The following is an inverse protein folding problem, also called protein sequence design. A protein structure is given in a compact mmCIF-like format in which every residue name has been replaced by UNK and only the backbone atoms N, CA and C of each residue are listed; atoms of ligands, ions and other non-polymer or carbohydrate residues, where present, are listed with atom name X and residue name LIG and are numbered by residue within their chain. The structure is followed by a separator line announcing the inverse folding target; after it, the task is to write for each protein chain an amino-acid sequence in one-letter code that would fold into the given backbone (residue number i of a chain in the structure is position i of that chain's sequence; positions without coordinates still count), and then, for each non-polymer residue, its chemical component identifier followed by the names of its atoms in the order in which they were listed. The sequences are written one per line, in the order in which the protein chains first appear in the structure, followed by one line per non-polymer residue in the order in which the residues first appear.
data_IF_639551430454
#
_entry.id   IF_639551430454
#
_cell.length_a   1.000
_cell.length_b   1.000
_cell.length_c   1.000
_cell.angle_alpha   90.00
_cell.angle_beta   90.00
_cell.angle_gamma   90.00
#
_symmetry.space_group_name_H-M   'P 1'
#
loop_
_entity.id
_entity.type
_entity.pdbx_description
1 polymer ?
#
# COMPACT_ATOMS: atom_id res chain seq x y z
N UNK A 1 -24.87 44.58 -14.57
CA UNK A 1 -23.98 44.60 -15.35
C UNK A 1 -23.05 42.81 -14.56
N UNK A 2 -23.74 42.71 -13.41
CA UNK A 2 -23.24 41.26 -13.05
C UNK A 2 -24.05 39.94 -13.25
N UNK A 3 -24.79 39.73 -14.07
CA UNK A 3 -25.74 38.58 -14.60
C UNK A 3 -25.50 38.66 -16.27
N UNK A 4 -24.71 39.47 -16.82
CA UNK A 4 -24.61 39.06 -17.99
C UNK A 4 -23.23 38.81 -18.56
N UNK A 5 -22.29 38.84 -17.58
CA UNK A 5 -20.74 38.05 -17.74
C UNK A 5 -21.12 36.63 -17.21
N UNK A 6 -21.94 36.19 -16.37
CA UNK A 6 -21.74 34.77 -15.66
C UNK A 6 -22.20 34.08 -16.83
N UNK A 7 -23.11 34.13 -17.75
CA UNK A 7 -23.81 33.70 -18.89
C UNK A 7 -23.10 33.16 -19.86
N UNK A 8 -22.13 34.46 -20.54
CA UNK A 8 -20.91 34.39 -21.11
C UNK A 8 -19.74 33.62 -21.26
N UNK A 9 -19.66 33.68 -19.65
CA UNK A 9 -18.43 32.63 -19.13
C UNK A 9 -19.09 30.99 -19.09
N UNK A 10 -20.67 30.74 -18.91
CA UNK A 10 -21.10 29.40 -19.18
C UNK A 10 -20.75 29.44 -20.40
N UNK A 11 -21.13 30.07 -21.68
CA UNK A 11 -20.91 29.53 -23.15
C UNK A 11 -19.96 29.59 -23.28
N UNK A 12 -18.73 30.15 -22.73
CA UNK A 12 -17.22 29.71 -23.84
C UNK A 12 -16.46 28.37 -22.81
N UNK A 13 -16.76 27.61 -21.63
CA UNK A 13 -17.08 26.33 -21.11
C UNK A 13 -17.35 25.51 -22.14
N UNK A 14 -18.65 25.41 -22.64
CA UNK A 14 -19.58 24.55 -23.42
C UNK A 14 -18.59 24.24 -24.95
N UNK A 15 -18.19 25.49 -25.22
CA UNK A 15 -17.14 25.57 -26.58
C UNK A 15 -16.36 25.50 -26.90
N UNK A 16 -15.50 24.80 -25.95
CA UNK A 16 -14.19 23.84 -25.33
C UNK A 16 -14.62 22.67 -25.54
N UNK A 17 -15.62 22.03 -24.81
CA UNK A 17 -15.84 20.80 -24.94
C UNK A 17 -16.64 19.93 -26.64
N UNK A 18 -16.31 20.67 -27.76
CA UNK A 18 -17.46 20.29 -28.94
C UNK A 18 -16.16 20.17 -29.89
N UNK A 19 -14.46 20.67 -29.55
CA UNK A 19 -14.06 20.51 -30.72
C UNK A 19 -13.18 19.43 -30.62
N UNK A 20 -12.96 18.48 -29.57
CA UNK A 20 -12.26 17.58 -29.70
C UNK A 20 -11.98 15.82 -30.41
N UNK A 21 -13.10 16.49 -31.47
CA UNK A 21 -13.32 15.17 -31.92
C UNK A 21 -13.35 15.03 -33.80
N UNK A 22 -12.04 15.54 -34.53
CA UNK A 22 -11.74 15.44 -35.34
C UNK A 22 -10.35 15.56 -35.61
N UNK A 23 -9.61 14.23 -35.62
CA UNK A 23 -8.30 14.40 -35.84
C UNK A 23 -8.53 13.37 -36.94
N UNK A 24 -7.23 13.37 -37.83
CA UNK A 24 -7.03 12.06 -39.23
C UNK A 24 -6.82 11.20 -38.85
N UNK A 25 -7.51 10.16 -39.51
CA UNK A 25 -7.28 9.19 -39.21
C UNK A 25 -5.90 8.66 -39.73
N UNK A 26 -4.76 7.80 -38.92
CA UNK A 26 -3.43 7.56 -39.30
C UNK A 26 -3.35 6.26 -40.27
N UNK A 27 -2.65 6.53 -41.79
CA UNK A 27 -2.95 5.52 -43.02
C UNK A 27 -1.94 4.20 -42.36
N UNK A 28 -2.42 2.94 -42.68
CA UNK A 28 -1.50 2.12 -42.21
C UNK A 28 -0.19 1.87 -43.25
N UNK A 29 0.83 1.97 -42.57
CA UNK A 29 2.32 1.52 -43.99
C UNK A 29 1.97 -0.02 -44.30
N UNK A 30 2.19 -0.37 -45.76
CA UNK A 30 2.44 -1.01 -46.23
C UNK A 30 3.25 -2.40 -45.43
N UNK A 31 2.76 -3.32 -45.14
CA UNK A 31 4.13 -4.62 -44.27
C UNK A 31 4.22 -5.17 -45.97
N UNK A 32 5.64 -5.18 -46.08
CA UNK A 32 6.48 -6.22 -47.34
C UNK A 32 6.31 -7.41 -47.39
N UNK A 33 5.56 -8.09 -48.69
CA UNK A 33 5.58 -9.44 -48.72
C UNK A 33 6.44 -10.15 -48.37
N UNK A 34 6.22 -11.54 -48.19
CA UNK A 34 7.54 -12.49 -47.56
C UNK A 34 7.56 -13.01 -49.22
N UNK A 35 9.46 -13.29 -49.48
CA UNK A 35 10.20 -13.23 -50.52
C UNK A 35 10.30 -14.77 -50.92
N UNK A 36 9.70 -16.03 -50.33
CA UNK A 36 9.82 -17.35 -50.49
C UNK A 36 8.71 -18.01 -50.51
N UNK A 37 8.12 -19.20 -51.58
CA UNK A 37 7.79 -19.98 -51.64
C UNK A 37 7.26 -20.60 -50.22
N UNK A 38 5.89 -21.28 -49.55
CA UNK A 38 6.60 -22.35 -48.83
C UNK A 38 6.64 -23.45 -49.29
N UNK A 39 7.46 -24.35 -48.49
CA UNK A 39 7.95 -25.51 -48.37
C UNK A 39 6.76 -26.65 -48.46
N UNK A 40 7.32 -27.96 -49.54
CA UNK A 40 5.78 -28.57 -49.07
C UNK A 40 5.91 -29.10 -47.71
N UNK A 41 4.34 -29.78 -47.36
CA UNK A 41 4.02 -30.49 -46.06
C UNK A 41 4.22 -31.96 -46.90
N UNK A 42 5.02 -32.82 -45.60
CA UNK A 42 4.99 -33.92 -45.90
C UNK A 42 3.47 -34.69 -45.69
N UNK A 43 3.34 -35.66 -46.19
CA UNK A 43 1.77 -36.43 -46.35
C UNK A 43 1.61 -37.07 -44.43
N UNK A 44 0.72 -37.48 -44.37
CA UNK A 44 0.28 -37.92 -42.40
C UNK A 44 0.68 -39.48 -42.43
N UNK A 45 1.56 -39.95 -41.93
CA UNK A 45 1.83 -40.99 -41.41
C UNK A 45 1.07 -41.38 -40.05
N UNK A 46 0.42 -42.35 -40.15
CA UNK A 46 -0.09 -43.15 -38.74
C UNK A 46 -1.08 -42.54 -38.23
N UNK A 47 -2.51 -43.56 -37.85
CA UNK A 47 -3.76 -42.39 -36.90
C UNK A 47 -2.99 -42.87 -35.23
N UNK A 48 -2.72 -42.11 -34.68
CA UNK A 48 -2.18 -42.47 -32.86
C UNK A 48 -3.35 -43.47 -32.52
N UNK A 49 -2.83 -44.63 -31.82
CA UNK A 49 -3.66 -45.33 -30.79
C UNK A 49 -3.82 -44.86 -29.72
N UNK A 50 -5.39 -45.11 -29.27
CA UNK A 50 -6.00 -44.54 -28.54
C UNK A 50 -5.32 -44.91 -27.16
N UNK A 51 -4.95 -43.57 -26.04
CA UNK A 51 -4.57 -43.74 -24.62
C UNK A 51 -5.82 -44.02 -24.10
N UNK A 52 -5.74 -45.25 -23.17
CA UNK A 52 -6.78 -45.28 -22.31
C UNK A 52 -7.42 -44.07 -21.43
N UNK A 53 -8.74 -43.95 -21.33
CA UNK A 53 -9.20 -43.14 -20.20
C UNK A 53 -8.96 -43.05 -18.67
N UNK A 54 -8.35 -42.17 -18.01
CA UNK A 54 -7.92 -41.90 -16.70
C UNK A 54 -9.67 -42.59 -16.02
N UNK A 55 -9.36 -43.65 -15.40
CA UNK A 55 -10.58 -44.13 -14.26
C UNK A 55 -11.08 -43.59 -13.09
N UNK A 56 -10.33 -42.32 -13.42
CA UNK A 56 -10.76 -41.81 -11.67
C UNK A 56 -10.85 -40.32 -11.92
N UNK A 57 -12.10 -40.13 -11.71
CA UNK A 57 -11.91 -38.14 -11.34
C UNK A 57 -11.57 -37.69 -10.40
N UNK A 58 -10.88 -36.85 -10.80
CA UNK A 58 -9.97 -35.85 -9.70
C UNK A 58 -10.76 -36.06 -8.66
N UNK A 59 -9.90 -36.23 -7.62
CA UNK A 59 -10.40 -36.10 -6.06
C UNK A 59 -10.48 -35.17 -5.98
N UNK A 60 -11.42 -33.70 -5.42
CA UNK A 60 -11.43 -32.38 -5.14
C UNK A 60 -10.08 -32.41 -4.29
N UNK A 61 -9.54 -31.40 -4.37
CA UNK A 61 -8.72 -31.28 -2.86
C UNK A 61 -8.62 -31.22 -1.99
N UNK A 62 -8.27 -31.84 -0.95
CA UNK A 62 -8.83 -31.96 0.65
C UNK A 62 -8.52 -30.96 1.02
N UNK A 63 -9.64 -29.97 1.57
CA UNK A 63 -9.50 -29.04 2.25
C UNK A 63 -8.85 -29.20 3.79
N UNK A 64 -7.63 -28.56 3.73
CA UNK A 64 -6.87 -28.69 5.07
C UNK A 64 -7.05 -27.76 5.55
N UNK A 65 -6.78 -27.73 7.03
CA UNK A 65 -6.75 -26.04 8.37
C UNK A 65 -6.09 -25.54 7.83
N UNK A 66 -5.92 -24.05 7.97
CA UNK A 66 -4.69 -23.36 7.58
C UNK A 66 -3.99 -23.14 8.65
N UNK A 67 -4.01 -23.33 9.96
CA UNK A 67 -2.85 -23.39 11.10
C UNK A 67 -2.81 -22.00 11.24
N UNK A 68 -4.01 -21.42 11.40
CA UNK A 68 -4.42 -19.94 12.04
C UNK A 68 -4.39 -20.00 13.64
N UNK A 69 -3.71 -18.74 14.41
CA UNK A 69 -4.21 -19.19 15.81
C UNK A 69 -5.42 -19.50 16.29
N UNK A 70 -5.61 -20.15 17.32
CA UNK A 70 -6.73 -20.09 17.95
C UNK A 70 -7.82 -18.50 18.16
N UNK A 71 -9.32 -18.88 18.12
CA UNK A 71 -9.69 -20.11 17.53
C UNK A 71 -10.20 -20.28 16.46
N UNK A 72 -9.07 -19.48 15.45
CA UNK A 72 -9.60 -20.35 13.83
C UNK A 72 -8.60 -21.75 13.63
N UNK A 73 -7.66 -22.40 14.54
CA UNK A 73 -6.87 -23.00 14.60
C UNK A 73 -7.40 -24.55 13.56
N UNK A 74 -8.15 -24.85 13.87
CA UNK A 74 -8.96 -25.58 12.83
C UNK A 74 -9.82 -25.58 11.58
N UNK A 75 -10.00 -24.11 11.55
CA UNK A 75 -10.73 -24.32 10.32
C UNK A 75 -10.12 -24.24 8.81
N UNK A 76 -10.94 -24.71 7.84
CA UNK A 76 -10.38 -24.60 6.71
C UNK A 76 -10.61 -22.91 6.47
N UNK A 77 -10.22 -22.18 5.08
CA UNK A 77 -10.70 -21.03 4.20
C UNK A 77 -11.97 -20.80 4.23
N UNK A 78 -12.25 -21.90 3.97
CA UNK A 78 -14.36 -21.77 3.32
C UNK A 78 -14.74 -22.06 4.74
N UNK A 79 -13.95 -22.56 5.81
CA UNK A 79 -14.97 -22.85 6.95
C UNK A 79 -15.07 -21.24 8.19
N UNK A 80 -13.95 -20.40 7.68
CA UNK A 80 -13.77 -19.21 8.26
C UNK A 80 -14.98 -17.92 7.13
N UNK A 81 -15.23 -18.62 6.08
CA UNK A 81 -15.71 -17.55 4.93
C UNK A 81 -17.40 -17.86 5.85
N UNK A 82 -17.52 -18.91 5.77
CA UNK A 82 -19.30 -19.79 6.34
C UNK A 82 -19.29 -18.96 7.65
N UNK A 83 -18.08 -19.29 8.42
CA UNK A 83 -18.51 -18.52 9.73
C UNK A 83 -18.07 -17.24 9.84
N UNK A 84 -17.26 -16.02 9.07
CA UNK A 84 -17.89 -14.55 8.95
C UNK A 84 -19.41 -14.18 8.30
N UNK A 85 -19.89 -14.96 7.47
CA UNK A 85 -21.21 -14.66 7.15
C UNK A 85 -22.36 -13.80 8.07
N UNK A 86 -22.81 -13.00 7.70
CA UNK A 86 -23.57 -11.90 8.31
C UNK A 86 -23.09 -11.27 9.36
N UNK A 87 -21.78 -11.38 9.52
CA UNK A 87 -20.88 -10.71 10.93
C UNK A 87 -21.19 -9.26 10.23
N UNK A 88 -20.51 -8.16 11.67
CA UNK A 88 -19.96 -6.91 10.93
C UNK A 88 -18.17 -6.92 11.39
N UNK A 89 -17.71 -5.39 11.20
CA UNK A 89 -16.03 -6.14 10.83
C UNK A 89 -16.03 -4.21 11.45
N UNK A 90 -15.76 -4.27 12.19
CA UNK A 90 -15.36 -2.94 12.91
C UNK A 90 -14.05 -2.50 12.72
N UNK A 91 -13.21 -1.95 11.32
CA UNK A 91 -12.51 -1.32 10.76
C UNK A 91 -12.38 0.07 11.46
N UNK A 92 -10.90 0.21 12.08
CA UNK A 92 -10.74 1.65 13.02
C UNK A 92 -9.72 2.09 12.02
N UNK A 93 -9.95 3.27 11.35
CA UNK A 93 -8.79 3.58 10.35
C UNK A 93 -8.45 5.44 10.33
N UNK A 94 -7.94 5.87 9.55
CA UNK A 94 -7.44 7.25 9.91
C UNK A 94 -8.27 7.81 8.80
N UNK A 95 -8.97 9.12 9.29
CA UNK A 95 -10.15 9.49 9.18
C UNK A 95 -9.83 10.61 7.62
N UNK A 96 -8.50 11.13 7.71
CA UNK A 96 -8.50 12.51 6.90
C UNK A 96 -8.35 12.41 5.96
N UNK A 97 -8.30 11.00 4.98
CA UNK A 97 -8.90 11.03 3.98
C UNK A 97 -10.14 10.55 2.84
N UNK A 98 -10.97 11.72 2.87
CA UNK A 98 -12.26 11.55 2.23
C UNK A 98 -11.88 10.54 1.00
N UNK A 99 -11.49 10.49 -0.10
CA UNK A 99 -11.02 10.00 -1.09
C UNK A 99 -11.27 7.80 -0.46
N UNK A 100 -10.14 7.52 0.49
CA UNK A 100 -9.89 6.63 1.15
C UNK A 100 -11.35 5.62 1.71
N UNK A 101 -11.85 6.97 2.38
CA UNK A 101 -12.81 6.57 3.38
C UNK A 101 -14.10 6.34 2.50
N UNK A 102 -14.09 7.10 1.24
CA UNK A 102 -15.43 6.62 0.41
C UNK A 102 -15.20 5.47 -0.02
N UNK A 103 -14.26 4.78 -0.41
CA UNK A 103 -13.76 3.68 -0.86
C UNK A 103 -14.22 2.61 -0.25
N UNK A 104 -13.86 2.32 1.00
CA UNK A 104 -14.31 1.77 2.04
C UNK A 104 -15.70 1.32 2.49
N UNK A 105 -16.26 2.35 2.77
CA UNK A 105 -17.93 3.03 3.17
C UNK A 105 -18.69 2.67 1.37
N UNK A 106 -18.20 3.02 0.40
CA UNK A 106 -19.05 2.68 -0.56
C UNK A 106 -18.33 0.98 -1.11
N UNK A 107 -17.44 1.30 -2.00
CA UNK A 107 -17.26 -0.25 -2.90
C UNK A 107 -17.01 -1.37 -2.19
N UNK A 108 -15.89 -0.90 -1.79
CA UNK A 108 -15.67 -2.23 -0.52
C UNK A 108 -16.47 -2.66 0.29
N UNK A 109 -17.82 -1.77 1.17
CA UNK A 109 -18.73 -2.32 1.86
C UNK A 109 -19.83 -3.22 1.21
N UNK A 110 -20.09 -2.65 0.13
CA UNK A 110 -21.10 -3.13 -1.26
C UNK A 110 -20.17 -4.52 -1.69
N UNK A 111 -19.14 -4.78 -1.54
CA UNK A 111 -18.53 -5.97 -2.15
C UNK A 111 -18.29 -7.11 -1.12
N UNK A 112 -18.45 -6.38 -0.15
CA UNK A 112 -18.27 -7.75 1.53
C UNK A 112 -19.45 -7.98 2.07
N UNK A 113 -20.76 -7.28 1.25
CA UNK A 113 -21.74 -7.58 1.43
C UNK A 113 -22.59 -8.56 0.65
N UNK A 114 -21.92 -8.27 -0.76
CA UNK A 114 -22.85 -8.87 -1.61
C UNK A 114 -22.02 -10.52 -1.92
N UNK A 115 -20.98 -10.21 -1.52
CA UNK A 115 -20.31 -11.72 -1.80
C UNK A 115 -19.99 -12.84 -0.50
N UNK A 116 -19.66 -12.06 0.99
CA UNK A 116 -20.13 -12.49 2.23
C UNK A 116 -20.93 -12.01 2.93
N UNK A 117 -21.49 -11.71 2.49
CA UNK A 117 -22.95 -11.07 3.91
C UNK A 117 -22.01 -10.39 4.68
N UNK A 118 -20.63 -9.72 5.04
CA UNK A 118 -20.13 -8.87 6.06
C UNK A 118 -20.71 -7.40 6.12
N UNK A 119 -21.14 -6.95 7.06
CA UNK A 119 -21.37 -5.70 7.47
C UNK A 119 -20.33 -4.97 7.43
N UNK A 120 -19.46 -3.97 6.50
CA UNK A 120 -17.86 -2.97 7.10
C UNK A 120 -18.97 -1.84 7.63
N UNK A 121 -18.31 -1.72 8.65
CA UNK A 121 -18.63 -0.37 9.89
C UNK A 121 -17.09 0.26 9.87
N UNK A 122 -16.82 0.92 9.46
CA UNK A 122 -15.83 2.23 9.64
C UNK A 122 -15.65 2.93 10.64
N UNK A 123 -14.70 2.94 11.43
CA UNK A 123 -14.93 3.59 12.64
C UNK A 123 -13.32 4.90 12.00
N UNK A 124 -13.56 6.29 11.97
CA UNK A 124 -12.83 7.24 11.58
C UNK A 124 -12.04 7.57 12.92
N UNK A 125 -10.69 7.51 12.99
CA UNK A 125 -9.72 8.35 14.27
C UNK A 125 -9.14 9.32 13.46
N UNK A 126 -8.82 10.38 14.06
CA UNK A 126 -7.90 11.25 13.88
C UNK A 126 -6.36 10.19 14.37
N UNK A 127 -5.74 9.82 14.95
CA UNK A 127 -4.75 8.90 14.59
C UNK A 127 -4.75 7.49 15.90
N UNK A 128 -3.58 6.86 15.75
CA UNK A 128 -3.53 5.12 16.00
C UNK A 128 -4.16 5.34 17.41
N UNK A 129 -3.89 6.60 18.40
CA UNK A 129 -3.20 6.31 19.60
C UNK A 129 -4.72 6.27 20.53
N UNK A 130 -6.42 6.59 19.41
CA UNK A 130 -7.58 6.24 19.68
C UNK A 130 -8.00 4.81 20.31
N UNK A 131 -7.33 3.46 18.89
CA UNK A 131 -7.10 2.59 18.96
C UNK A 131 -6.56 1.39 19.97
N UNK A 132 -5.37 2.02 20.01
CA UNK A 132 -4.64 1.61 20.47
C UNK A 132 -4.56 1.85 22.46
N UNK A 133 -5.46 3.11 22.62
CA UNK A 133 -6.18 3.42 24.16
C UNK A 133 -7.56 2.37 23.99
N UNK A 134 -7.96 2.25 23.22
CA UNK A 134 -9.33 1.51 23.19
C UNK A 134 -8.79 -0.09 23.83
N UNK A 135 -8.13 -0.50 22.85
CA UNK A 135 -7.42 -2.03 23.19
C UNK A 135 -7.06 -2.38 23.91
N UNK A 136 -6.05 -0.83 24.72
CA UNK A 136 -4.64 -1.08 25.87
C UNK A 136 -6.40 -1.15 26.96
N UNK A 137 -7.52 -0.49 27.30
CA UNK A 137 -8.24 -0.31 27.73
C UNK A 137 -9.15 -1.29 28.00
N UNK A 138 -9.45 -1.93 27.09
CA UNK A 138 -10.64 -3.52 27.29
C UNK A 138 -9.51 -4.07 27.71
N UNK A 139 -8.40 -4.91 27.51
CA UNK A 139 -7.40 -5.60 28.19
C UNK A 139 -7.17 -5.53 29.66
N UNK A 140 -7.27 -4.33 29.87
CA UNK A 140 -6.69 -3.82 31.47
C UNK A 140 -7.97 -3.95 32.21
N UNK A 141 -9.30 -3.95 31.58
CA UNK A 141 -10.75 -4.12 32.06
C UNK A 141 -11.22 -6.26 31.89
N UNK A 142 -10.01 -6.63 31.41
CA UNK A 142 -10.33 -7.90 31.16
C UNK A 142 -11.50 -8.61 30.01
N UNK A 143 -11.43 -7.55 29.21
CA UNK A 143 -11.86 -7.99 27.83
C UNK A 143 -10.95 -8.55 27.27
N UNK A 144 -11.29 -9.94 26.78
CA UNK A 144 -10.52 -10.63 25.82
C UNK A 144 -11.34 -11.44 24.60
N UNK A 145 -12.35 -10.83 24.55
CA UNK A 145 -13.30 -10.94 23.15
C UNK A 145 -14.44 -10.26 23.07
N UNK A 146 -15.00 -9.87 22.23
CA UNK A 146 -16.04 -8.66 21.30
C UNK A 146 -15.55 -7.49 22.34
N UNK A 147 -14.60 -7.00 22.05
CA UNK A 147 -13.55 -5.42 22.19
C UNK A 147 -14.18 -4.92 21.06
N UNK A 148 -13.66 -3.45 20.99
CA UNK A 148 -14.40 -2.62 20.17
C UNK A 148 -13.93 -2.64 18.38
N UNK A 149 -12.69 -3.33 18.78
CA UNK A 149 -11.34 -3.11 17.39
C UNK A 149 -11.24 -4.30 16.69
N UNK A 150 -11.67 -4.51 15.62
CA UNK A 150 -11.46 -5.98 14.35
C UNK A 150 -10.67 -5.51 14.14
N UNK A 151 -10.42 -4.91 13.12
CA UNK A 151 -9.45 -4.66 12.02
C UNK A 151 -9.06 -2.79 12.47
N UNK A 152 -7.72 -2.80 12.19
CA UNK A 152 -6.65 -1.09 12.30
C UNK A 152 -6.03 -0.86 11.01
N UNK A 153 -5.61 0.30 10.83
CA UNK A 153 -5.09 0.64 9.84
C UNK A 153 -4.19 0.97 10.66
N UNK A 154 -2.79 0.29 11.17
CA UNK A 154 -1.05 0.53 11.72
C UNK A 154 -0.28 0.12 10.64
N UNK A 155 0.79 1.17 11.56
CA UNK A 155 2.05 1.00 10.91
C UNK A 155 3.38 1.83 11.96
N UNK A 156 4.44 1.58 11.61
CA UNK A 156 5.42 2.21 11.94
C UNK A 156 5.19 1.81 13.92
N UNK A 157 5.41 3.04 14.71
CA UNK A 157 5.76 2.62 15.95
C UNK A 157 4.48 2.20 16.79
N UNK A 158 3.19 2.38 16.07
CA UNK A 158 2.00 1.48 16.49
C UNK A 158 1.91 0.47 16.40
N UNK A 159 2.34 -0.21 15.11
CA UNK A 159 2.41 -1.39 15.16
C UNK A 159 3.39 -2.14 16.01
N UNK A 160 4.37 -1.55 16.37
CA UNK A 160 5.64 -2.17 16.93
C UNK A 160 5.42 -2.15 18.95
N UNK A 161 4.26 -1.09 19.51
CA UNK A 161 3.63 -0.92 20.53
C UNK A 161 2.48 -1.86 20.61
N UNK A 162 1.63 -1.74 19.86
CA UNK A 162 0.95 -3.43 19.97
C UNK A 162 1.18 -4.50 19.67
N UNK A 163 2.25 -4.99 18.86
CA UNK A 163 2.74 -6.24 19.25
C UNK A 163 3.46 -6.43 20.50
N UNK A 164 4.22 -5.66 20.88
CA UNK A 164 5.72 -5.72 21.89
C UNK A 164 4.34 -5.83 23.34
N UNK A 165 3.33 -5.41 23.51
CA UNK A 165 2.20 -5.47 24.47
C UNK A 165 1.27 -6.74 23.73
N UNK A 166 1.23 -7.81 23.02
CA UNK A 166 0.41 -9.02 22.90
C UNK A 166 -0.76 -8.45 22.73
N UNK A 167 -1.31 -7.22 21.72
CA UNK A 167 -2.27 -7.06 21.94
C UNK A 167 -3.07 -7.48 20.09
N UNK A 168 -2.36 -7.68 19.17
CA UNK A 168 -2.55 -7.87 17.91
C UNK A 168 -2.77 -9.88 18.09
N UNK A 169 -3.78 -10.04 16.93
CA UNK A 169 -4.05 -11.53 16.91
C UNK A 169 -2.91 -11.69 15.55
N UNK A 170 -2.46 -12.83 15.76
CA UNK A 170 -1.24 -13.67 15.05
C UNK A 170 -0.33 -14.60 15.34
N UNK A 171 0.43 -14.71 14.72
CA UNK A 171 0.70 -14.76 12.86
C UNK A 171 -0.27 -15.40 12.23
N UNK A 172 -0.77 -14.54 11.38
CA UNK A 172 -1.83 -15.26 10.54
C UNK A 172 -2.05 -14.86 8.78
N UNK A 173 -1.03 -13.29 8.46
CA UNK A 173 -0.93 -12.95 7.19
C UNK A 173 -0.65 -14.12 6.22
N UNK A 174 0.20 -14.46 6.90
CA UNK A 174 1.26 -15.47 5.51
C UNK A 174 -0.09 -16.65 5.24
N UNK A 175 -0.71 -17.20 6.17
CA UNK A 175 -1.83 -18.73 6.44
C UNK A 175 -3.63 -18.07 5.35
N UNK A 176 -3.42 -16.99 5.08
CA UNK A 176 -4.92 -16.78 4.39
C UNK A 176 -4.74 -17.02 3.02
N UNK A 177 -5.32 -16.90 2.12
CA UNK A 177 -5.30 -17.33 0.75
C UNK A 177 -4.07 -16.15 0.09
N UNK A 178 -4.59 -14.70 0.34
CA UNK A 178 -4.31 -13.41 -0.51
C UNK A 178 -2.65 -13.05 0.39
N UNK A 179 -2.67 -14.26 1.59
CA UNK A 179 -1.00 -13.87 1.80
C UNK A 179 0.37 -14.99 0.90
N UNK A 180 -0.40 -15.64 0.27
CA UNK A 180 0.37 -16.47 -1.28
C UNK A 180 0.67 -15.07 -2.31
N UNK A 181 -0.13 -14.12 -2.09
CA UNK A 181 0.13 -12.68 -3.61
C UNK A 181 1.18 -11.94 -2.76
N UNK A 182 2.01 -12.02 -2.18
CA UNK A 182 2.56 -10.98 -1.08
C UNK A 182 4.28 -11.89 -1.35
N UNK A 183 5.14 -10.79 -1.84
CA UNK A 183 6.49 -11.40 -1.73
C UNK A 183 7.08 -11.15 -0.09
N UNK A 184 6.97 -11.86 1.03
CA UNK A 184 7.40 -11.81 2.11
C UNK A 184 9.11 -11.74 2.26
N UNK A 185 9.76 -11.64 1.18
CA UNK A 185 11.03 -11.55 1.41
C UNK A 185 11.44 -10.36 0.96
N UNK A 186 10.54 -9.16 0.47
CA UNK A 186 10.75 -7.59 0.42
C UNK A 186 10.88 -7.29 1.36
N UNK A 187 11.96 -6.38 1.72
CA UNK A 187 12.30 -5.64 3.22
C UNK A 187 10.93 -4.71 3.20
N UNK A 188 10.22 -4.19 2.34
CA UNK A 188 9.23 -2.96 2.83
C UNK A 188 7.85 -4.27 2.56
N UNK A 189 7.62 -4.99 3.19
CA UNK A 189 6.23 -6.18 3.68
C UNK A 189 7.15 -6.68 4.99
N UNK A 190 8.66 -7.70 5.08
CA UNK A 190 9.29 -8.00 6.00
C UNK A 190 8.88 -7.37 7.41
N UNK A 191 9.03 -5.83 6.86
CA UNK A 191 9.39 -4.80 8.04
C UNK A 191 8.42 -3.58 8.09
N UNK A 192 8.06 -3.58 9.29
CA UNK A 192 7.02 -2.29 9.34
C UNK A 192 8.33 -0.98 10.06
N UNK A 193 8.68 0.17 9.28
CA UNK A 193 9.47 1.19 10.12
C UNK A 193 10.62 0.41 10.52
N UNK A 194 11.33 -0.49 9.83
CA UNK A 194 11.91 -1.55 10.40
C UNK A 194 11.63 -2.35 12.19
N UNK A 195 10.64 -2.66 11.96
CA UNK A 195 10.04 -3.75 13.20
C UNK A 195 10.13 -4.42 12.22
N UNK A 196 10.13 -6.34 12.77
CA UNK A 196 9.83 -7.04 11.91
C UNK A 196 8.57 -7.70 12.10
N UNK A 197 7.66 -7.86 11.36
CA UNK A 197 6.16 -7.59 10.72
C UNK A 197 5.30 -9.13 11.67
N UNK A 198 6.42 -10.75 10.84
CA UNK A 198 6.54 -11.53 11.40
C UNK A 198 5.02 -11.85 11.08
N UNK A 199 4.14 -11.60 9.83
CA UNK A 199 2.78 -12.20 9.99
C UNK A 199 1.73 -11.53 10.67
N UNK A 200 2.10 -10.71 11.49
CA UNK A 200 0.87 -10.03 12.47
C UNK A 200 0.11 -8.73 11.58
N UNK A 201 0.49 -8.79 10.72
CA UNK A 201 -0.02 -7.61 10.09
C UNK A 201 0.21 -7.97 8.49
N UNK A 202 -1.01 -7.70 7.66
CA UNK A 202 -0.84 -7.87 6.00
C UNK A 202 -0.66 -6.61 5.25
N UNK A 203 -0.14 -6.75 4.10
CA UNK A 203 0.03 -5.03 3.04
C UNK A 203 -1.32 -4.47 2.65
N UNK A 204 -1.94 -3.56 3.17
CA UNK A 204 -2.85 -2.99 2.50
C UNK A 204 -2.91 -1.85 1.32
N UNK A 205 -2.15 -1.24 1.80
CA UNK A 205 -1.58 -0.09 0.66
C UNK A 205 -0.04 0.39 1.40
N UNK A 206 0.63 1.07 -0.10
CA UNK A 206 2.16 1.36 0.44
C UNK A 206 1.71 3.52 -0.07
N UNK A 207 2.97 3.94 0.66
CA UNK A 207 3.04 5.28 0.84
C UNK A 207 4.60 5.42 0.31
N UNK A 208 4.45 6.16 -0.47
CA UNK A 208 5.57 7.19 -1.20
C UNK A 208 5.34 8.69 -1.13
N UNK A 209 6.37 8.62 -0.36
CA UNK A 209 6.99 10.41 -0.50
C UNK A 209 7.48 10.92 -1.88
N UNK A 210 6.93 12.23 -2.88
CA UNK A 210 7.39 12.55 -3.66
C UNK A 210 7.90 13.82 -3.24
N UNK A 211 9.08 14.30 -4.19
CA UNK A 211 9.34 16.22 -4.19
C UNK A 211 8.53 16.69 -5.28
N UNK A 212 7.44 17.49 -5.12
CA UNK A 212 7.05 18.69 -5.80
C UNK A 212 7.46 19.82 -6.30
N UNK A 213 7.49 19.88 -7.51
CA UNK A 213 8.03 21.08 -8.17
C UNK A 213 7.45 21.91 -9.04
N UNK A 214 7.56 23.30 -9.02
CA UNK A 214 7.02 23.92 -10.57
C UNK A 214 8.18 23.96 -12.01
N UNK A 215 7.23 23.25 -12.58
CA UNK A 215 8.26 22.89 -13.85
C UNK A 215 8.36 24.59 -14.52
N UNK A 216 7.82 25.15 -14.36
CA UNK A 216 8.12 26.68 -15.09
C UNK A 216 8.99 27.40 -14.33
N UNK A 217 9.78 26.60 -12.90
CA UNK A 217 10.48 27.71 -11.98
C UNK A 217 11.37 26.55 -12.19
N UNK A 218 11.95 25.26 -11.85
CA UNK A 218 12.89 24.25 -12.12
C UNK A 218 12.83 23.34 -13.06
N UNK A 219 13.35 23.78 -14.56
CA UNK A 219 13.36 23.59 -15.40
C UNK A 219 13.77 21.96 -15.81
N UNK A 220 15.47 22.42 -15.23
CA UNK A 220 16.36 21.01 -14.90
C UNK A 220 16.25 20.40 -13.14
N UNK A 221 15.53 19.82 -12.63
CA UNK A 221 15.48 19.57 -11.53
C UNK A 221 16.55 18.16 -11.11
N UNK A 222 16.85 18.23 -10.03
CA UNK A 222 17.97 17.30 -9.47
C UNK A 222 17.36 16.15 -9.72
N UNK A 223 18.56 15.08 -9.85
CA UNK A 223 17.55 13.73 -10.02
C UNK A 223 18.07 12.46 -8.90
N UNK A 224 19.10 13.00 -8.34
CA UNK A 224 19.47 12.61 -6.97
C UNK A 224 19.78 13.05 -5.80
N UNK A 225 20.08 12.66 -4.60
CA UNK A 225 20.44 13.45 -3.36
C UNK A 225 21.36 14.01 -3.30
N UNK A 226 22.25 13.87 -3.71
CA UNK A 226 23.35 15.25 -3.95
C UNK A 226 22.82 16.37 -4.29
N UNK A 227 22.99 16.26 -5.98
CA UNK A 227 22.06 17.17 -6.64
C UNK A 227 21.52 18.29 -5.75
N UNK A 228 19.91 17.18 -5.11
CA UNK A 228 19.04 17.63 -4.42
C UNK A 228 19.36 18.60 -3.36
N UNK A 229 21.00 18.00 -2.48
CA UNK A 229 21.01 18.74 -1.51
C UNK A 229 21.86 20.11 -1.95
N UNK A 230 22.61 20.07 -3.10
CA UNK A 230 23.69 21.18 -3.87
C UNK A 230 22.30 21.89 -4.23
N UNK A 231 21.54 21.82 -4.72
CA UNK A 231 20.41 22.74 -5.34
C UNK A 231 19.33 23.60 -4.31
N UNK A 232 19.62 23.02 -2.88
CA UNK A 232 18.83 23.59 -2.02
C UNK A 232 19.50 24.87 -1.68
N UNK A 233 21.27 24.01 -1.41
CA UNK A 233 22.16 25.59 -0.81
C UNK A 233 22.41 26.65 -2.02
N UNK A 234 22.58 26.27 -3.08
CA UNK A 234 22.50 27.09 -4.06
C UNK A 234 21.22 28.07 -4.00
N UNK A 235 19.85 27.78 -3.81
CA UNK A 235 19.44 28.16 -3.59
C UNK A 235 18.23 28.63 -2.63
N UNK A 236 18.49 29.30 -1.56
CA UNK A 236 17.62 29.25 -0.58
C UNK A 236 16.74 30.14 -0.32
N UNK A 237 15.75 29.47 0.40
CA UNK A 237 14.49 29.56 0.64
C UNK A 237 13.67 29.14 -0.53
N UNK A 238 14.30 28.73 -1.62
CA UNK A 238 13.31 27.93 -2.53
C UNK A 238 12.99 26.21 -2.69
N UNK A 239 13.11 25.53 -1.17
CA UNK A 239 13.14 24.19 -0.49
C UNK A 239 12.53 24.26 0.61
N UNK A 240 11.22 23.45 0.50
CA UNK A 240 10.30 24.05 2.15
C UNK A 240 10.03 22.42 1.97
N UNK A 241 9.78 22.16 3.46
CA UNK A 241 8.88 20.42 4.09
C UNK A 241 8.10 21.18 5.18
N UNK A 242 7.07 20.08 5.56
CA UNK A 242 6.12 20.49 6.74
C UNK A 242 7.19 20.15 7.56
N UNK A 243 7.00 21.14 8.79
CA UNK A 243 7.77 20.80 10.22
C UNK A 243 7.28 19.46 11.11
N UNK A 244 8.44 18.79 11.34
CA UNK A 244 8.22 17.12 12.11
C UNK A 244 7.32 18.23 13.70
N UNK A 245 6.16 17.32 14.10
CA UNK A 245 5.79 15.90 13.78
C UNK A 245 4.69 15.52 12.08
N UNK A 246 4.81 16.17 11.48
CA UNK A 246 4.49 16.16 10.29
C UNK A 246 4.76 15.20 9.78
N UNK A 247 3.96 13.95 8.87
CA UNK A 247 4.73 12.71 8.32
C UNK A 247 5.60 12.84 7.30
N UNK A 248 5.14 13.80 6.46
CA UNK A 248 5.71 14.28 5.16
C UNK A 248 7.65 14.84 5.61
N UNK A 249 7.76 15.46 6.53
CA UNK A 249 8.16 15.72 7.23
C UNK A 249 9.07 15.58 7.69
N UNK A 250 8.82 14.21 9.00
CA UNK A 250 9.28 13.29 9.53
C UNK A 250 10.16 12.39 8.68
N UNK A 251 9.24 11.94 7.25
CA UNK A 251 10.20 11.39 6.28
C UNK A 251 11.23 11.88 5.59
N UNK A 252 11.05 13.16 5.49
CA UNK A 252 12.34 13.72 5.17
C UNK A 252 13.44 13.91 5.57
N UNK A 253 13.33 14.26 7.42
CA UNK A 253 14.21 14.17 8.18
C UNK A 253 14.65 12.78 8.30
N UNK A 254 14.45 11.96 8.34
CA UNK A 254 14.90 10.28 7.94
C UNK A 254 15.57 9.75 6.69
N UNK A 255 15.19 10.40 5.57
CA UNK A 255 15.80 10.42 4.47
C UNK A 255 17.20 11.02 4.50
N UNK A 256 17.41 12.23 4.97
CA UNK A 256 18.61 13.33 5.21
C UNK A 256 19.68 12.57 5.79
N UNK A 257 18.92 12.00 7.25
CA UNK A 257 19.83 11.34 7.96
C UNK A 257 20.44 10.04 7.70
N UNK A 258 19.50 9.00 7.06
CA UNK A 258 20.01 7.94 6.20
C UNK A 258 21.18 8.42 5.36
N UNK A 259 20.82 9.44 4.31
CA UNK A 259 21.46 9.57 3.76
C UNK A 259 23.16 9.92 3.93
N UNK A 260 22.88 11.06 5.56
CA UNK A 260 24.33 11.48 5.48
C UNK A 260 25.41 10.26 6.29
N UNK A 261 24.66 9.50 6.42
CA UNK A 261 24.99 8.25 7.52
C UNK A 261 25.29 6.87 6.88
N UNK A 262 25.08 7.23 5.48
CA UNK A 262 25.48 5.67 5.01
C UNK A 262 24.67 5.04 4.67
N UNK A 263 22.93 5.12 4.47
CA UNK A 263 22.39 3.93 4.57
C UNK A 263 21.55 3.79 5.77
N UNK A 264 20.34 2.98 5.57
CA UNK A 264 19.72 2.87 6.97
C UNK A 264 19.59 1.37 7.78
N UNK A 265 20.37 0.20 7.05
CA UNK A 265 20.63 -0.87 7.39
C UNK A 265 21.31 -1.00 8.39
N UNK A 266 22.38 -0.16 8.82
CA UNK A 266 23.30 0.10 10.33
C UNK A 266 22.15 0.07 11.55
N UNK A 267 20.78 0.66 10.90
CA UNK A 267 19.86 1.48 12.14
C UNK A 267 18.68 0.11 12.10
N UNK A 268 18.81 -1.09 11.52
CA UNK A 268 17.67 -1.97 12.12
C UNK A 268 17.90 -2.79 13.06
N UNK A 269 17.29 -3.20 13.94
CA UNK A 269 17.86 -3.86 15.14
C UNK A 269 17.51 -2.78 16.26
N UNK A 270 17.47 -3.30 17.34
CA UNK A 270 17.87 -2.40 18.81
C UNK A 270 18.57 -1.42 18.91
N UNK A 271 18.00 -0.57 19.47
CA UNK A 271 18.80 1.16 19.29
C UNK A 271 19.94 1.05 20.00
N UNK A 272 21.01 1.19 19.43
CA UNK A 272 22.54 1.55 19.34
C UNK A 272 22.62 2.74 19.78
N UNK A 273 23.18 3.31 21.02
CA UNK A 273 23.18 4.61 21.36
C UNK A 273 24.97 4.90 21.00
N UNK A 274 25.89 4.09 21.04
CA UNK A 274 26.88 4.33 20.26
C UNK A 274 27.18 4.73 18.74
N UNK A 275 26.47 4.00 18.17
CA UNK A 275 25.93 4.20 16.72
C UNK A 275 25.58 5.58 16.06
N UNK A 276 24.54 5.87 17.16
CA UNK A 276 23.77 6.85 16.94
C UNK A 276 24.84 8.16 17.30
N UNK A 277 25.57 8.09 18.69
CA UNK A 277 26.05 9.23 18.80
C UNK A 277 27.47 9.66 18.36
N UNK A 278 27.78 8.36 16.67
CA UNK A 278 28.59 8.36 16.17
C UNK A 278 28.27 8.84 14.44
N UNK A 279 27.38 8.71 14.56
CA UNK A 279 26.55 8.57 13.08
C UNK A 279 25.84 10.21 12.79
N UNK A 280 25.34 10.26 13.98
CA UNK A 280 24.03 11.49 13.57
C UNK A 280 24.47 12.84 13.74
N UNK A 281 25.49 13.02 14.21
CA UNK A 281 26.37 14.49 14.39
C UNK A 281 26.22 14.70 12.68
N UNK A 282 26.62 13.84 10.93
CA UNK A 282 26.37 13.56 10.51
C UNK A 282 25.05 14.59 9.96
N UNK A 283 24.03 13.59 10.24
CA UNK A 283 22.69 14.24 10.25
C UNK A 283 22.32 15.80 10.28
N UNK A 284 22.72 15.43 11.54
CA UNK A 284 22.65 17.71 12.00
C UNK A 284 23.56 18.18 11.32
N UNK A 285 24.60 18.05 10.86
CA UNK A 285 25.14 19.19 10.24
C UNK A 285 24.57 19.50 8.85
N UNK A 286 24.17 17.86 8.21
CA UNK A 286 23.33 17.93 6.64
C UNK A 286 22.45 18.62 6.94
N UNK A 287 21.18 18.94 7.73
CA UNK A 287 20.48 19.76 8.18
C UNK A 287 20.48 20.71 8.02
N UNK A 288 21.46 21.29 9.39
CA UNK A 288 21.87 23.02 9.38
C UNK A 288 22.10 23.83 8.12
N UNK A 289 22.82 22.78 7.37
CA UNK A 289 23.77 23.29 6.05
C UNK A 289 22.36 23.26 4.92
N UNK A 290 21.13 22.77 5.24
CA UNK A 290 20.17 23.51 4.28
C UNK A 290 18.69 23.62 4.76
N UNK A 291 18.51 24.11 6.22
CA UNK A 291 18.02 24.78 6.80
C UNK A 291 16.77 25.59 5.90
N UNK A 292 15.87 25.62 5.67
CA UNK A 292 14.65 26.54 4.90
C UNK A 292 14.68 28.12 5.12
#
# INVERSE_FOLDING_TARGET
MKHRILVLLSLLVAVVLVLGACGPKATPTPVPAPTQPPTPVPAPTQAPTPVPAPTQAPTAPEKKPLGLPAPLDKMTWDDVVAAAKGQTVNWWMWGGSDVINAWVNGWLAEELKKRYDITMHQVPVAGPTEFINQVLGEKQAGVHSGGAVDIMWINGENFRTMKEAGLLYGPWAQLVPSGALYDWDDPAIAYDFGYPVEGYEIPWSGAQVVLEYDTAKVPDPPKDMAALIQWIKDHPGLFTYPAPPDFTGSVWVRMMCYYATGGYEQFLGDFNQELFDQKFPACWKLLNEIEP
#
